data_IF_631197628270
#
_entry.id   IF_631197628270
#
_cell.length_a   1.000
_cell.length_b   1.000
_cell.length_c   1.000
_cell.angle_alpha   90.00
_cell.angle_beta   90.00
_cell.angle_gamma   90.00
#
_symmetry.space_group_name_H-M   'P 1'
#
loop_
_entity.id
_entity.type
_entity.pdbx_description
1 polymer ?
#
# COMPACT_ATOMS: atom_id res chain seq x y z
N UNK A 1 15.23 4.68 13.88
CA UNK A 1 13.90 4.39 14.16
C UNK A 1 13.94 5.55 15.10
N UNK A 2 14.19 6.88 15.86
CA UNK A 2 13.98 7.75 16.15
C UNK A 2 13.57 8.62 15.30
N UNK A 3 13.90 9.05 14.24
CA UNK A 3 12.95 9.91 13.06
C UNK A 3 11.92 9.38 12.52
N UNK A 4 11.75 8.01 12.73
CA UNK A 4 10.53 7.61 12.21
C UNK A 4 9.50 7.73 13.14
N UNK A 5 9.94 8.31 15.21
CA UNK A 5 8.71 8.12 15.57
C UNK A 5 8.52 9.63 15.95
N UNK A 6 9.35 10.60 15.17
CA UNK A 6 9.11 11.97 15.28
C UNK A 6 8.13 12.35 13.83
N UNK A 7 8.06 11.45 13.33
CA UNK A 7 7.51 11.64 12.10
C UNK A 7 8.14 12.73 10.65
N UNK A 8 9.48 12.65 10.91
CA UNK A 8 10.38 12.98 10.03
C UNK A 8 11.02 12.52 8.82
N UNK A 9 10.52 11.06 8.97
CA UNK A 9 10.71 10.26 8.12
C UNK A 9 9.34 9.37 7.61
N UNK A 10 9.03 10.14 6.65
CA UNK A 10 7.63 9.81 5.84
C UNK A 10 7.44 8.51 4.82
N UNK A 11 6.93 7.70 4.50
CA UNK A 11 7.10 6.27 4.17
C UNK A 11 6.05 6.07 3.16
N UNK A 12 5.96 6.16 1.72
CA UNK A 12 5.19 5.71 0.58
C UNK A 12 5.73 4.50 -0.38
N UNK A 13 4.56 3.43 -0.78
CA UNK A 13 4.82 2.22 -1.39
C UNK A 13 5.22 2.40 -3.12
N UNK A 14 5.74 2.41 -3.54
CA UNK A 14 5.94 2.11 -4.88
C UNK A 14 6.38 1.01 -5.83
N UNK A 15 5.05 0.01 -5.53
CA UNK A 15 4.90 -1.07 -5.68
C UNK A 15 4.28 -0.95 -6.85
N UNK A 16 2.52 -0.89 -7.63
CA UNK A 16 2.07 -0.91 -8.45
C UNK A 16 2.38 -0.41 -9.30
N UNK A 17 2.18 -0.57 -10.35
CA UNK A 17 2.27 0.02 -12.26
C UNK A 17 0.88 0.01 -13.09
N UNK A 18 0.85 1.22 -13.88
CA UNK A 18 0.32 0.88 -14.81
C UNK A 18 0.31 -0.49 -15.55
N UNK A 19 -0.52 -1.34 -15.52
CA UNK A 19 -0.37 -2.66 -15.83
C UNK A 19 0.05 -4.05 -15.19
N UNK A 20 0.54 -3.11 -13.78
CA UNK A 20 0.63 -4.34 -12.98
C UNK A 20 0.47 -3.65 -11.80
N UNK A 21 -0.48 -4.11 -11.47
CA UNK A 21 -1.19 -4.67 -9.70
C UNK A 21 -1.49 -5.78 -9.25
N UNK A 22 -2.79 -6.82 -9.54
CA UNK A 22 -2.89 -7.96 -9.09
C UNK A 22 -1.10 -8.95 -9.51
N UNK A 23 -1.32 -8.35 -10.75
CA UNK A 23 0.12 -9.41 -11.51
C UNK A 23 1.48 -8.55 -11.24
N UNK A 24 1.75 -8.51 -9.85
CA UNK A 24 2.81 -7.33 -9.44
C UNK A 24 3.63 -8.00 -9.85
N UNK A 25 4.19 -9.14 -10.48
CA UNK A 25 5.04 -10.06 -11.16
C UNK A 25 5.77 -9.12 -12.24
N UNK A 26 5.19 -8.75 -13.11
CA UNK A 26 4.79 -7.91 -14.47
C UNK A 26 5.37 -6.55 -14.37
N UNK A 27 6.01 -6.10 -13.20
CA UNK A 27 6.40 -4.81 -13.21
C UNK A 27 7.50 -4.48 -14.09
N UNK A 28 7.52 -3.50 -14.93
CA UNK A 28 8.92 -2.53 -15.68
C UNK A 28 9.58 -1.64 -14.83
N UNK A 29 9.23 -1.02 -14.13
CA UNK A 29 10.29 0.13 -13.72
C UNK A 29 11.59 -0.78 -13.17
N UNK A 30 12.52 -0.07 -14.19
CA UNK A 30 13.89 -0.89 -14.04
C UNK A 30 15.10 0.38 -13.64
N UNK A 31 15.65 -1.06 -12.73
CA UNK A 31 16.69 -0.55 -12.18
C UNK A 31 18.07 -0.52 -12.97
N UNK A 32 18.82 0.18 -13.59
CA UNK A 32 20.50 -0.67 -13.82
C UNK A 32 21.57 -0.10 -12.90
N UNK A 33 22.52 -1.03 -12.68
CA UNK A 33 23.38 -1.50 -11.74
C UNK A 33 24.57 -0.23 -12.35
N UNK A 34 25.25 0.46 -11.80
CA UNK A 34 25.55 1.23 -12.59
C UNK A 34 27.17 1.93 -11.60
N UNK A 35 28.20 0.84 -11.33
CA UNK A 35 29.03 1.36 -10.36
C UNK A 35 28.76 0.90 -8.87
N UNK A 36 28.43 2.23 -8.00
CA UNK A 36 27.83 2.12 -6.82
C UNK A 36 26.81 2.23 -6.51
N UNK A 37 25.77 2.66 -7.50
CA UNK A 37 24.26 3.15 -7.11
C UNK A 37 23.44 2.44 -8.94
N UNK A 38 22.03 2.18 -8.86
CA UNK A 38 20.95 2.24 -9.58
C UNK A 38 20.86 3.20 -10.52
N UNK A 39 20.85 3.58 -10.92
CA UNK A 39 19.75 4.14 -11.96
C UNK A 39 18.71 3.59 -12.59
N UNK A 40 17.31 4.43 -11.63
CA UNK A 40 16.10 3.99 -11.64
C UNK A 40 15.12 4.87 -12.72
N UNK A 41 14.01 3.94 -13.61
CA UNK A 41 13.60 4.51 -14.66
C UNK A 41 12.28 3.62 -14.80
N UNK A 42 10.55 4.69 -14.56
CA UNK A 42 10.00 4.08 -14.75
C UNK A 42 8.89 4.47 -14.09
N UNK A 43 7.33 4.21 -13.85
CA UNK A 43 6.81 5.14 -13.29
C UNK A 43 5.66 3.84 -12.26
N UNK A 44 5.09 4.67 -11.07
CA UNK A 44 4.49 4.10 -9.97
C UNK A 44 3.02 4.74 -10.13
N UNK A 45 2.05 3.93 -9.70
CA UNK A 45 0.54 4.71 -9.41
C UNK A 45 0.10 4.22 -8.47
N UNK A 46 -1.11 4.42 -7.75
CA UNK A 46 -2.06 4.52 -6.65
C UNK A 46 -0.83 4.56 -5.26
N UNK A 47 0.14 5.04 -5.29
CA UNK A 47 0.95 5.14 -4.03
C UNK A 47 0.44 6.28 -3.02
N UNK A 48 -0.02 5.45 -2.17
CA UNK A 48 -0.69 6.34 -0.89
C UNK A 48 0.28 7.54 -0.67
N UNK A 49 -0.57 8.68 -0.12
CA UNK A 49 0.38 9.48 0.42
C UNK A 49 1.70 10.34 -0.39
N UNK A 50 2.45 10.00 -0.96
CA UNK A 50 3.38 10.05 -2.28
C UNK A 50 3.92 11.83 -1.67
N UNK A 51 2.66 12.35 -2.20
CA UNK A 51 3.35 13.89 -2.01
C UNK A 51 3.36 14.54 -0.46
N UNK A 52 3.44 13.86 0.40
CA UNK A 52 4.05 14.21 1.77
C UNK A 52 5.49 13.22 2.01
N UNK A 53 5.25 11.77 1.05
CA UNK A 53 6.24 11.19 1.55
C UNK A 53 7.99 11.74 1.32
N UNK A 54 8.94 11.43 2.45
CA UNK A 54 10.12 11.71 1.75
C UNK A 54 10.89 10.49 1.11
N UNK A 55 10.49 9.24 1.44
CA UNK A 55 10.92 8.08 1.64
C UNK A 55 10.18 6.88 0.72
N UNK A 56 10.73 6.30 -0.33
CA UNK A 56 9.45 5.42 -1.18
C UNK A 56 10.42 4.14 -0.94
N UNK A 57 9.45 2.76 -0.32
CA UNK A 57 10.22 1.30 -0.45
C UNK A 57 9.58 1.01 -2.08
N UNK A 58 10.87 0.63 -3.07
CA UNK A 58 10.51 0.38 -4.51
C UNK A 58 10.59 -1.02 -4.74
N UNK A 59 9.62 -1.72 -5.41
CA UNK A 59 9.81 -2.85 -6.43
C UNK A 59 10.54 -2.55 -7.89
N UNK A 60 11.37 -2.84 -8.04
CA UNK A 60 12.26 -2.65 -9.41
C UNK A 60 12.89 -3.68 -9.93
N UNK A 61 13.08 -3.61 -11.93
CA UNK A 61 13.47 -5.19 -12.66
C UNK A 61 15.23 -4.47 -12.65
N UNK A 62 15.44 -5.37 -11.63
CA UNK A 62 17.03 -5.73 -12.29
C UNK A 62 17.58 -6.85 -13.08
N UNK A 63 16.62 -7.75 -13.02
CA UNK A 63 17.15 -8.84 -14.37
C UNK A 63 15.62 -9.08 -15.14
N UNK A 64 15.92 -9.39 -16.13
CA UNK A 64 14.58 -9.99 -17.48
C UNK A 64 15.23 -11.52 -17.92
N UNK A 65 16.05 -12.39 -17.03
CA UNK A 65 16.53 -13.91 -17.16
C UNK A 65 15.53 -14.33 -15.79
N UNK A 66 15.50 -15.52 -15.99
CA UNK A 66 14.70 -16.55 -15.54
C UNK A 66 13.42 -16.32 -15.06
N UNK A 67 12.58 -16.49 -14.29
CA UNK A 67 11.15 -16.29 -14.23
C UNK A 67 11.15 -14.70 -13.65
N UNK A 68 9.86 -14.26 -14.21
CA UNK A 68 9.57 -12.72 -13.68
C UNK A 68 9.65 -12.11 -12.21
N UNK A 69 9.52 -13.01 -11.03
CA UNK A 69 10.21 -13.11 -9.93
C UNK A 69 11.11 -12.63 -8.95
N UNK A 70 11.67 -13.76 -9.87
CA UNK A 70 13.51 -13.90 -9.33
C UNK A 70 14.26 -12.70 -9.75
N UNK A 71 13.39 -11.48 -11.04
CA UNK A 71 14.26 -10.77 -11.79
C UNK A 71 14.21 -9.03 -11.04
N UNK A 72 13.35 -9.20 -9.63
CA UNK A 72 12.45 -7.79 -8.55
C UNK A 72 13.84 -7.57 -7.92
N UNK A 73 13.81 -6.71 -7.48
CA UNK A 73 14.97 -6.31 -6.43
C UNK A 73 13.99 -5.33 -5.72
N UNK A 74 14.13 -4.59 -4.37
CA UNK A 74 13.67 -3.79 -3.71
C UNK A 74 14.56 -2.62 -3.20
N UNK A 75 14.49 -1.49 -3.53
CA UNK A 75 15.28 -0.43 -3.22
C UNK A 75 14.36 0.72 -2.36
N UNK A 76 15.31 1.37 -2.08
CA UNK A 76 15.12 2.34 -0.55
C UNK A 76 15.59 4.13 -1.56
N UNK A 77 14.11 4.94 -2.09
CA UNK A 77 14.12 5.53 -3.02
C UNK A 77 13.67 6.85 -1.83
N UNK A 78 15.22 8.08 -2.06
CA UNK A 78 14.86 9.10 -1.77
C UNK A 78 13.30 10.05 -2.66
N UNK A 79 12.61 10.35 -2.28
CA UNK A 79 11.74 10.98 -2.64
C UNK A 79 12.00 12.49 -3.41
N UNK A 80 13.20 13.04 -2.50
CA UNK A 80 13.32 14.52 -2.88
C UNK A 80 14.33 14.72 -3.74
N UNK A 81 15.23 13.75 -4.44
CA UNK A 81 15.77 13.79 -5.37
C UNK A 81 15.74 14.20 -6.78
N UNK A 82 16.43 14.95 -7.56
CA UNK A 82 16.01 15.35 -8.84
C UNK A 82 15.83 13.90 -9.76
N UNK A 83 14.59 13.95 -10.59
CA UNK A 83 14.17 13.06 -11.60
C UNK A 83 12.59 11.84 -10.66
N UNK A 84 12.61 12.76 -9.01
CA UNK A 84 11.31 12.05 -8.70
C UNK A 84 10.07 12.89 -9.14
N UNK A 85 8.91 12.71 -9.72
CA UNK A 85 8.37 13.43 -10.07
C UNK A 85 6.34 12.75 -9.36
N UNK A 86 5.84 13.11 -8.29
CA UNK A 86 4.44 13.25 -7.77
C UNK A 86 3.82 13.75 -8.50
N UNK A 87 2.70 13.01 -9.33
CA UNK A 87 1.29 14.01 -9.05
C UNK A 87 0.40 13.24 -9.05
N UNK A 88 -0.58 13.96 -7.76
CA UNK A 88 -1.70 13.26 -6.94
C UNK A 88 -3.03 13.30 -8.14
N UNK A 89 -4.02 12.40 -8.01
CA UNK A 89 -4.58 11.61 -8.75
C UNK A 89 -5.69 12.01 -7.59
N UNK A 90 -6.84 12.93 -8.24
CA UNK A 90 -7.71 13.20 -8.12
C UNK A 90 -8.79 11.99 -7.85
N UNK A 91 -9.64 11.65 -7.14
CA UNK A 91 -10.43 10.14 -6.42
C UNK A 91 -11.60 10.79 -7.21
N UNK A 92 -12.98 9.97 -7.02
CA UNK A 92 -14.36 9.94 -7.33
C UNK A 92 -14.76 10.41 -6.20
N UNK A 93 -14.36 11.18 -4.99
CA UNK A 93 -14.75 11.92 -3.76
C UNK A 93 -14.25 12.76 -3.57
N UNK A 94 -12.97 12.98 -4.67
CA UNK A 94 -12.55 14.48 -5.08
C UNK A 94 -11.38 14.59 -4.09
N UNK A 95 -10.66 13.72 -3.16
CA UNK A 95 -9.78 13.56 -2.45
C UNK A 95 -8.28 13.21 -3.33
N UNK A 96 -7.05 13.51 -2.90
CA UNK A 96 -5.90 13.05 -3.74
C UNK A 96 -4.95 12.31 -2.59
N UNK A 97 -5.74 11.31 -2.05
CA UNK A 97 -4.93 10.38 -1.22
C UNK A 97 -3.76 9.58 -2.06
N UNK A 98 -4.08 9.66 -3.43
CA UNK A 98 -3.24 8.54 -3.89
C UNK A 98 -2.52 9.42 -5.08
N UNK A 99 -1.63 8.72 -5.40
CA UNK A 99 -0.44 9.52 -6.90
C UNK A 99 -0.06 8.46 -7.94
N UNK A 100 0.33 9.38 -8.70
CA UNK A 100 1.17 8.76 -9.80
C UNK A 100 2.90 8.94 -9.20
N UNK A 101 4.00 8.44 -9.62
CA UNK A 101 4.91 8.93 -8.99
C UNK A 101 6.21 8.65 -10.12
N UNK A 102 6.81 9.06 -11.10
CA UNK A 102 7.11 9.05 -12.27
C UNK A 102 9.43 8.73 -11.57
N UNK A 103 10.29 8.34 -12.18
CA UNK A 103 11.45 8.09 -11.99
C UNK A 103 11.81 8.01 -12.95
N UNK A 104 13.13 9.32 -13.28
CA UNK A 104 13.47 9.16 -14.25
C UNK A 104 14.69 9.56 -14.12
N UNK A 105 15.82 8.79 -14.39
CA UNK A 105 17.48 8.70 -13.99
C UNK A 105 17.49 8.71 -12.49
N UNK A 106 16.42 8.06 -11.92
CA UNK A 106 16.95 8.46 -10.74
C UNK A 106 18.18 7.58 -9.66
N UNK A 107 19.19 8.13 -8.81
CA UNK A 107 20.35 7.52 -8.32
C UNK A 107 19.82 6.86 -7.16
N UNK A 108 19.95 5.59 -6.98
CA UNK A 108 19.60 5.03 -5.72
C UNK A 108 20.86 4.24 -5.20
N UNK A 109 21.59 4.26 -4.01
CA UNK A 109 23.16 4.00 -4.21
C UNK A 109 22.56 2.11 -3.36
N UNK A 110 23.70 1.46 -3.93
CA UNK A 110 23.38 -0.19 -3.62
C UNK A 110 23.12 -0.21 -1.90
N UNK A 111 23.47 0.79 -1.49
CA UNK A 111 23.40 0.60 0.04
C UNK A 111 21.95 0.63 0.30
N UNK A 112 21.36 1.53 -0.32
CA UNK A 112 19.81 1.37 -0.26
C UNK A 112 19.17 0.28 -0.64
N UNK A 113 19.66 -0.76 -1.58
CA UNK A 113 19.19 -2.13 -2.02
C UNK A 113 18.56 -3.05 0.11
N UNK A 114 17.46 -3.27 -0.17
CA UNK A 114 17.06 -4.36 0.75
C UNK A 114 17.26 -4.95 0.73
N UNK A 115 18.51 -6.01 1.38
CA UNK A 115 18.75 -7.52 1.02
C UNK A 115 19.46 -7.69 -0.35
N UNK A 116 19.78 -9.00 -0.66
CA UNK A 116 20.12 -9.70 -1.95
C UNK A 116 19.07 -8.79 -3.22
N UNK A 117 20.26 -8.57 -3.86
CA UNK A 117 19.46 -8.29 -5.72
C UNK A 117 18.96 -9.80 -5.97
N UNK A 118 17.60 -9.26 -6.40
CA UNK A 118 16.52 -10.42 -7.62
C UNK A 118 16.24 -11.35 -6.57
N UNK A 119 15.95 -10.86 -5.16
CA UNK A 119 15.45 -11.35 -3.77
C UNK A 119 14.33 -10.17 -3.01
N UNK A 120 14.07 -9.35 -4.42
CA UNK A 120 13.29 -8.01 -3.43
C UNK A 120 11.66 -8.62 -3.50
N UNK A 121 11.27 -9.48 -4.75
CA UNK A 121 9.84 -10.63 -4.33
C UNK A 121 9.68 -10.92 -3.03
N UNK A 122 10.64 -12.01 -2.79
CA UNK A 122 10.78 -12.34 -1.25
C UNK A 122 10.05 -11.83 -0.34
N UNK A 123 10.79 -10.65 -0.27
CA UNK A 123 11.18 -9.74 0.57
C UNK A 123 9.41 -8.92 0.65
N UNK A 124 9.61 -8.78 -0.47
CA UNK A 124 7.57 -7.91 -0.72
C UNK A 124 6.52 -9.24 -0.39
N UNK A 125 7.11 -10.50 -0.73
CA UNK A 125 5.95 -11.75 -0.04
C UNK A 125 5.76 -11.58 1.32
N UNK A 126 6.86 -11.14 1.88
CA UNK A 126 6.85 -11.36 3.59
C UNK A 126 5.97 -9.88 4.46
N UNK A 127 6.29 -9.34 3.66
CA UNK A 127 5.72 -7.80 4.02
C UNK A 127 4.18 -7.94 3.86
N UNK A 128 3.76 -7.65 2.37
CA UNK A 128 2.79 -8.31 1.99
C UNK A 128 1.90 -9.25 3.01
N UNK A 129 2.45 -10.26 3.58
CA UNK A 129 1.74 -11.02 4.23
C UNK A 129 1.70 -10.30 5.68
N UNK A 130 2.22 -9.77 6.12
CA UNK A 130 1.98 -8.86 7.63
C UNK A 130 0.64 -7.63 7.27
N UNK A 131 0.60 -6.92 6.32
CA UNK A 131 -0.39 -6.12 5.98
C UNK A 131 -1.90 -6.71 5.92
N UNK A 132 -1.96 -7.86 5.16
CA UNK A 132 -3.32 -8.43 5.11
C UNK A 132 -3.80 -8.59 7.03
N UNK A 133 -2.91 -8.89 7.56
CA UNK A 133 -3.84 -9.18 8.91
C UNK A 133 -3.98 -7.60 9.53
N UNK A 134 -3.16 -6.46 9.22
CA UNK A 134 -3.74 -5.20 9.75
C UNK A 134 -4.96 -4.61 8.73
N UNK A 135 -5.31 -4.57 7.37
CA UNK A 135 -6.21 -4.55 6.69
C UNK A 135 -8.01 -5.05 6.88
N UNK A 136 -7.51 -6.64 7.73
CA UNK A 136 -8.56 -7.16 8.21
C UNK A 136 -9.96 -6.52 9.18
N UNK A 137 -9.12 -4.89 9.93
CA UNK A 137 -9.97 -4.28 9.89
C UNK A 137 -10.89 -4.91 11.44
N UNK A 138 -10.88 -6.23 11.98
CA UNK A 138 -11.33 -6.68 12.86
C UNK A 138 -12.35 -5.89 14.10
N UNK A 139 -11.20 -5.31 14.95
CA UNK A 139 -11.55 -3.97 15.62
C UNK A 139 -12.13 -2.76 15.13
N UNK A 140 -12.26 -2.63 13.84
CA UNK A 140 -13.26 -1.79 13.14
C UNK A 140 -14.38 -2.13 12.98
N UNK A 141 -14.42 -3.56 12.67
CA UNK A 141 -15.81 -3.82 12.20
C UNK A 141 -16.47 -4.35 13.86
N UNK A 142 -15.76 -4.92 14.51
CA UNK A 142 -16.47 -4.99 15.97
C UNK A 142 -16.72 -3.91 16.51
N UNK A 143 -16.05 -2.68 16.49
CA UNK A 143 -16.76 -1.21 16.97
C UNK A 143 -17.99 -0.64 16.20
N UNK A 144 -17.96 -1.03 14.88
CA UNK A 144 -19.06 -0.71 14.45
C UNK A 144 -20.28 -1.75 14.61
N UNK A 145 -20.26 -3.22 14.58
CA UNK A 145 -20.99 -3.81 15.19
C UNK A 145 -21.56 -3.22 16.62
N UNK A 146 -20.93 -3.13 17.13
CA UNK A 146 -21.15 -2.52 18.24
C UNK A 146 -21.89 -0.85 18.55
N UNK A 147 -21.80 0.13 17.72
CA UNK A 147 -22.39 1.01 17.54
C UNK A 147 -23.56 0.96 17.07
N UNK A 148 -23.99 -0.21 15.87
CA UNK A 148 -24.84 -0.48 15.75
C UNK A 148 -26.17 -1.09 16.45
N UNK A 149 -25.46 -2.05 17.52
CA UNK A 149 -26.48 -2.45 18.18
C UNK A 149 -27.24 -1.23 19.32
N UNK A 150 -26.02 -0.01 19.67
CA UNK A 150 -26.49 0.93 20.62
C UNK A 150 -27.25 1.75 19.65
N UNK A 151 -27.42 2.21 18.30
CA UNK A 151 -28.54 2.84 18.05
C UNK A 151 -29.58 1.72 17.77
N UNK A 152 -29.57 0.54 16.97
CA UNK A 152 -30.97 -0.08 16.91
C UNK A 152 -31.56 -0.77 18.47
N UNK A 153 -30.84 -0.17 19.89
CA UNK A 153 -31.35 -0.47 20.86
C UNK A 153 -32.33 0.91 21.23
N UNK A 154 -31.94 1.90 20.50
CA UNK A 154 -32.67 3.26 20.52
C UNK A 154 -33.46 3.70 19.71
N UNK A 155 -33.47 3.35 18.55
CA UNK A 155 -34.39 3.44 17.62
C UNK A 155 -35.46 2.60 17.09
N UNK A 156 -36.70 3.17 17.09
CA UNK A 156 -38.09 1.98 17.28
C UNK A 156 -38.71 1.92 15.72
N UNK A 157 -38.96 0.92 15.57
CA UNK A 157 -39.73 0.31 14.49
C UNK A 157 -41.06 -0.36 14.81
N UNK A 158 -42.35 0.16 14.28
CA UNK A 158 -43.33 -0.46 14.35
C UNK A 158 -43.62 -0.52 16.21
N UNK A 159 -43.19 0.72 17.03
CA UNK A 159 -43.63 0.39 18.69
C UNK A 159 -42.56 -0.37 19.19
N UNK A 160 -41.66 -1.15 18.68
CA UNK A 160 -40.72 -1.84 19.55
C UNK A 160 -39.14 -1.20 18.81
N UNK A 161 -38.25 -1.96 19.91
CA UNK A 161 -37.11 -1.08 19.82
C UNK A 161 -36.40 -2.25 18.15
N UNK A 162 -35.66 -1.51 16.86
CA UNK A 162 -35.40 -2.08 16.40
C UNK A 162 -34.50 -3.53 16.20
N UNK A 163 -33.69 -3.37 17.81
CA UNK A 163 -32.88 -4.55 18.43
C UNK A 163 -33.84 -6.00 18.11
N UNK A 164 -34.78 -5.67 18.41
CA UNK A 164 -35.95 -6.60 18.96
C UNK A 164 -36.58 -7.49 17.19
N UNK A 165 -36.42 -6.51 16.55
CA UNK A 165 -37.24 -6.76 15.28
C UNK A 165 -36.69 -8.33 14.58
N UNK A 166 -37.09 -8.77 14.17
CA UNK A 166 -37.16 -10.69 13.99
C UNK A 166 -35.93 -9.96 12.69
N UNK A 167 -36.55 -9.79 11.42
CA UNK A 167 -35.74 -9.40 10.01
C UNK A 167 -34.28 -8.99 10.47
N UNK A 168 -34.12 -7.71 11.49
CA UNK A 168 -32.89 -6.80 11.47
C UNK A 168 -32.06 -7.98 12.28
N UNK A 169 -32.48 -8.38 13.32
CA UNK A 169 -31.65 -9.73 14.42
C UNK A 169 -30.53 -11.05 13.31
N UNK A 170 -31.54 -11.27 12.10
CA UNK A 170 -30.69 -11.99 11.25
C UNK A 170 -30.20 -11.20 10.67
N UNK A 171 -30.22 -10.09 9.84
CA UNK A 171 -29.09 -9.34 9.35
C UNK A 171 -28.13 -9.15 10.30
N UNK A 172 -28.56 -8.82 11.61
CA UNK A 172 -27.50 -8.28 12.50
C UNK A 172 -26.29 -9.76 12.89
N UNK A 173 -26.83 -11.12 12.51
CA UNK A 173 -26.79 -12.38 13.26
C UNK A 173 -25.53 -12.38 12.08
N UNK A 174 -25.94 -12.44 10.49
CA UNK A 174 -25.29 -12.74 9.45
C UNK A 174 -23.92 -11.79 9.37
N UNK A 175 -24.37 -10.90 9.86
CA UNK A 175 -23.36 -9.56 10.34
C UNK A 175 -22.04 -10.17 11.11
N UNK A 176 -22.61 -10.74 11.72
CA UNK A 176 -21.45 -10.75 13.33
C UNK A 176 -20.55 -12.44 12.99
N UNK A 177 -21.33 -13.03 12.05
CA UNK A 177 -20.87 -14.27 11.15
C UNK A 177 -19.32 -14.24 10.30
N UNK A 178 -19.46 -12.97 9.53
CA UNK A 178 -18.23 -12.32 8.69
C UNK A 178 -17.62 -11.16 8.78
N UNK A 179 -17.47 -11.00 10.25
CA UNK A 179 -16.37 -10.06 11.30
C UNK A 179 -15.98 -10.42 12.22
#
# INVERSE_FOLDING_TARGET
MPRILKSEDWWCQGYSEPGSGSDLASLRTKAVLNGDHYIVNGQKTWTSLAQHANLMFCLVRTSDEGKRQEGISFLLVDMNQPGVTVQPIKTIDGSTEVNNVFLEDVKVPVENRVGEENKGWTYAKYLLGHERTSIAAVGRSKAQIKRLKTIASAEEHNGTALIHDQAFREKLRILRLIC
#
